data_IF_405344710252
#
_entry.id   IF_405344710252
#
_cell.length_a   1.000
_cell.length_b   1.000
_cell.length_c   1.000
_cell.angle_alpha   90.00
_cell.angle_beta   90.00
_cell.angle_gamma   90.00
#
_symmetry.space_group_name_H-M   'P 1'
#
loop_
_entity.id
_entity.type
_entity.pdbx_description
1 polymer ?
#
# COMPACT_ATOMS: atom_id res chain seq x y z
N UNK A 1 7.98 -20.02 -11.79
CA UNK A 1 8.24 -18.46 -12.88
C UNK A 1 7.23 -18.01 -12.67
N UNK A 2 7.82 -16.76 -11.88
CA UNK A 2 6.88 -15.65 -12.40
C UNK A 2 6.42 -15.01 -13.12
N UNK A 3 6.06 -14.20 -14.11
CA UNK A 3 6.07 -13.22 -15.23
C UNK A 3 4.86 -12.34 -15.29
N UNK A 4 5.59 -11.11 -14.66
CA UNK A 4 4.44 -9.82 -14.38
C UNK A 4 4.81 -8.59 -15.31
N UNK A 5 4.42 -8.69 -16.44
CA UNK A 5 4.77 -6.99 -17.55
C UNK A 5 3.78 -6.22 -18.04
N UNK A 6 4.00 -5.19 -17.97
CA UNK A 6 3.46 -4.10 -19.07
C UNK A 6 1.96 -3.62 -17.86
N UNK A 7 1.78 -3.61 -16.42
CA UNK A 7 0.85 -3.54 -16.01
C UNK A 7 0.54 -2.43 -15.29
N UNK A 8 -1.16 -1.71 -15.32
CA UNK A 8 -1.14 -0.47 -14.42
C UNK A 8 -2.19 -1.31 -13.41
N UNK A 9 -1.82 -1.30 -12.20
CA UNK A 9 -3.60 -1.22 -11.31
C UNK A 9 -3.95 0.02 -10.97
N UNK A 10 -5.12 0.63 -11.35
CA UNK A 10 -5.62 1.55 -10.65
C UNK A 10 -6.72 0.96 -9.17
N UNK A 11 -6.26 1.51 -8.08
CA UNK A 11 -7.37 1.55 -7.15
C UNK A 11 -7.90 2.58 -6.32
N UNK A 12 -9.12 2.71 -6.33
CA UNK A 12 -10.02 3.57 -5.95
C UNK A 12 -10.55 3.44 -4.65
N UNK A 13 -10.24 4.17 -3.30
CA UNK A 13 -10.91 3.62 -2.37
C UNK A 13 -11.65 4.51 -1.52
N UNK A 14 -12.57 4.42 -1.51
CA UNK A 14 -14.41 4.88 -0.10
C UNK A 14 -13.68 4.35 0.88
N UNK A 15 -13.22 5.43 1.98
CA UNK A 15 -12.71 5.10 3.76
C UNK A 15 -13.62 6.20 4.13
N UNK A 16 -14.64 5.55 4.61
CA UNK A 16 -15.58 5.84 6.22
C UNK A 16 -14.71 5.62 7.63
N UNK A 17 -14.96 6.68 8.54
CA UNK A 17 -14.38 6.79 9.82
C UNK A 17 -15.45 7.43 10.75
N UNK A 18 -15.50 6.45 11.97
CA UNK A 18 -16.51 7.71 13.06
C UNK A 18 -15.71 7.42 14.30
N UNK A 19 -15.70 8.02 14.94
CA UNK A 19 -15.82 8.57 16.18
C UNK A 19 -16.82 7.84 17.21
N UNK A 20 -16.59 6.93 18.01
CA UNK A 20 -17.70 6.44 19.04
C UNK A 20 -17.77 6.80 20.74
N UNK A 21 -16.53 7.08 20.68
CA UNK A 21 -16.65 7.81 22.18
C UNK A 21 -15.21 7.01 22.49
N UNK A 22 -14.87 7.70 23.72
CA UNK A 22 -13.84 7.56 24.72
C UNK A 22 -12.33 6.47 23.98
N UNK A 23 -12.23 7.75 22.65
CA UNK A 23 -10.95 6.99 22.05
C UNK A 23 -10.98 6.16 21.01
N UNK A 24 -12.51 5.55 21.15
CA UNK A 24 -12.60 4.71 20.13
C UNK A 24 -13.65 5.33 18.59
N UNK A 25 -12.67 4.53 16.99
CA UNK A 25 -13.13 4.51 16.40
C UNK A 25 -13.80 3.44 15.45
N UNK A 26 -14.85 3.21 14.31
CA UNK A 26 -14.98 2.01 13.65
C UNK A 26 -14.69 2.82 12.12
N UNK A 27 -14.30 1.98 11.64
CA UNK A 27 -14.13 2.11 10.06
C UNK A 27 -15.00 1.47 9.30
N UNK A 28 -14.52 2.09 8.11
CA UNK A 28 -14.84 0.81 6.67
C UNK A 28 -13.82 1.50 5.46
N UNK A 29 -13.10 0.59 4.84
CA UNK A 29 -12.90 0.60 3.13
C UNK A 29 -13.40 -0.27 2.36
N UNK A 30 -14.19 0.38 1.37
CA UNK A 30 -14.38 -0.11 0.25
C UNK A 30 -13.36 0.31 -1.14
N UNK A 31 -12.63 -0.78 -1.53
CA UNK A 31 -11.94 -0.19 -2.33
C UNK A 31 -12.42 -0.70 -3.97
N UNK A 32 -11.80 -0.28 -5.22
CA UNK A 32 -12.25 -0.29 -6.76
C UNK A 32 -11.21 -1.11 -7.29
N UNK A 33 -11.02 -2.05 -8.01
CA UNK A 33 -9.62 -2.27 -8.54
C UNK A 33 -10.08 -2.42 -10.43
N UNK A 34 -8.96 -1.88 -10.82
CA UNK A 34 -9.09 -1.86 -11.76
C UNK A 34 -7.37 -2.77 -12.79
N UNK A 35 -7.42 -3.38 -13.28
CA UNK A 35 -6.30 -4.34 -13.63
C UNK A 35 -6.12 -4.05 -15.52
N UNK A 36 -5.06 -3.36 -15.38
CA UNK A 36 -5.40 -3.08 -17.33
C UNK A 36 -3.62 -3.09 -17.65
N UNK A 37 -3.91 -2.78 -19.28
CA UNK A 37 -2.46 -3.10 -19.87
C UNK A 37 -1.94 -1.68 -19.96
N UNK A 38 -0.86 -1.41 -19.54
CA UNK A 38 0.02 -0.08 -19.24
C UNK A 38 0.39 0.61 -20.51
N UNK A 39 0.13 2.35 -20.69
CA UNK A 39 0.29 3.21 -21.30
C UNK A 39 1.69 3.79 -20.61
N UNK A 40 1.82 3.75 -19.60
CA UNK A 40 3.06 4.16 -18.94
C UNK A 40 4.42 3.67 -18.77
N UNK A 41 4.92 2.49 -19.56
CA UNK A 41 5.79 1.82 -19.56
C UNK A 41 6.90 3.00 -19.95
N UNK A 42 6.92 3.57 -21.03
CA UNK A 42 7.92 4.54 -21.42
C UNK A 42 8.25 5.78 -20.12
N UNK A 43 7.21 6.03 -19.86
CA UNK A 43 7.39 7.00 -18.66
C UNK A 43 8.03 6.70 -17.38
N UNK A 44 8.17 5.42 -17.08
CA UNK A 44 8.28 5.06 -15.94
C UNK A 44 10.11 4.03 -16.10
N UNK A 45 10.30 3.64 -17.02
CA UNK A 45 11.87 3.73 -18.41
C UNK A 45 12.41 5.31 -18.09
N UNK A 46 11.72 5.90 -18.90
CA UNK A 46 12.66 7.06 -18.42
C UNK A 46 12.79 8.00 -17.40
N UNK A 47 11.96 7.14 -16.26
CA UNK A 47 11.87 8.31 -14.92
C UNK A 47 13.23 7.30 -13.93
N UNK A 48 13.29 5.72 -14.71
CA UNK A 48 14.20 4.78 -14.02
C UNK A 48 15.66 5.52 -14.49
N UNK A 49 15.80 5.48 -16.10
CA UNK A 49 17.00 5.73 -16.54
C UNK A 49 17.52 7.66 -15.85
N UNK A 50 16.34 8.62 -15.49
CA UNK A 50 16.98 9.51 -15.09
C UNK A 50 17.27 9.73 -13.53
N UNK A 51 16.81 8.78 -12.96
CA UNK A 51 17.60 8.45 -11.40
C UNK A 51 18.35 7.38 -11.09
N UNK A 52 18.97 6.42 -12.04
CA UNK A 52 19.82 5.26 -12.43
C UNK A 52 19.05 3.81 -11.65
N UNK A 53 18.20 3.95 -11.59
CA UNK A 53 17.43 2.72 -11.33
C UNK A 53 17.14 1.72 -11.97
N UNK A 54 16.98 0.62 -11.63
CA UNK A 54 16.99 -0.54 -12.72
C UNK A 54 15.21 -0.55 -13.03
N UNK A 55 15.67 -0.95 -14.78
CA UNK A 55 14.82 -1.46 -15.79
C UNK A 55 13.96 -2.72 -15.27
N UNK A 56 15.07 -3.64 -14.67
CA UNK A 56 14.69 -4.85 -14.13
C UNK A 56 14.16 -5.56 -15.76
N UNK A 57 13.55 -7.15 -15.73
CA UNK A 57 13.19 -7.59 -17.02
C UNK A 57 12.21 -6.88 -17.61
N UNK A 58 11.71 -5.37 -17.42
CA UNK A 58 10.82 -5.19 -18.44
C UNK A 58 11.50 -4.84 -20.34
N UNK A 59 12.54 -4.79 -20.39
CA UNK A 59 12.84 -4.65 -21.76
C UNK A 59 12.88 -5.77 -22.34
N UNK A 60 13.13 -7.19 -22.19
CA UNK A 60 12.39 -8.10 -22.58
C UNK A 60 10.79 -8.16 -22.83
N UNK A 61 10.02 -7.51 -22.85
CA UNK A 61 8.50 -8.11 -22.82
C UNK A 61 8.28 -6.92 -23.92
N UNK A 62 6.83 -7.24 -24.48
CA UNK A 62 5.98 -6.29 -25.10
C UNK A 62 5.61 -5.26 -24.28
N UNK A 63 5.54 -4.06 -24.49
CA UNK A 63 5.14 -2.97 -23.96
C UNK A 63 3.61 -2.67 -23.62
N UNK A 64 2.99 -2.24 -22.67
CA UNK A 64 1.41 -2.12 -22.79
C UNK A 64 0.65 -2.89 -22.49
N UNK A 65 1.24 -4.32 -22.75
CA UNK A 65 0.43 -5.45 -22.08
C UNK A 65 -0.24 -6.01 -20.73
N UNK A 66 -0.98 -6.27 -20.45
CA UNK A 66 -1.31 -6.82 -19.11
C UNK A 66 -1.37 -8.10 -19.20
N UNK A 67 -0.40 -8.54 -18.21
CA UNK A 67 -0.17 -9.68 -17.91
C UNK A 67 0.30 -10.33 -16.24
N UNK A 68 -0.48 -11.07 -16.25
CA UNK A 68 -0.51 -11.69 -14.93
C UNK A 68 0.13 -13.06 -15.12
N UNK A 69 1.25 -13.63 -14.71
CA UNK A 69 1.12 -15.02 -15.33
C UNK A 69 2.23 -15.76 -14.39
N UNK A 70 1.87 -16.68 -13.66
CA UNK A 70 2.01 -17.70 -12.33
C UNK A 70 2.79 -19.17 -12.88
N UNK A 71 4.02 -19.61 -13.18
CA UNK A 71 3.38 -21.34 -13.50
C UNK A 71 4.29 -21.57 -12.13
N UNK A 72 3.68 -22.64 -11.58
CA UNK A 72 4.93 -23.71 -11.34
C UNK A 72 4.83 -24.79 -11.15
N UNK A 73 6.00 -25.43 -11.34
CA UNK A 73 6.38 -27.09 -11.96
C UNK A 73 5.91 -27.31 -13.07
N UNK A 74 5.18 -26.12 -14.09
CA UNK A 74 4.63 -26.62 -15.29
C UNK A 74 3.69 -26.28 -15.07
N UNK A 75 2.77 -25.87 -14.21
CA UNK A 75 1.33 -26.15 -14.04
C UNK A 75 0.92 -24.69 -13.54
N UNK A 76 -0.03 -24.00 -14.44
CA UNK A 76 -0.26 -22.00 -14.90
C UNK A 76 -1.29 -22.42 -13.71
N UNK A 77 -0.83 -21.44 -12.23
CA UNK A 77 -1.48 -21.48 -11.13
C UNK A 77 -2.28 -19.94 -11.28
N UNK A 78 -1.57 -19.07 -11.76
CA UNK A 78 -2.33 -17.88 -12.03
C UNK A 78 -2.11 -17.02 -13.96
N UNK A 79 -3.09 -16.95 -14.24
CA UNK A 79 -3.21 -16.04 -15.77
C UNK A 79 -4.11 -15.05 -16.15
N UNK A 80 -3.66 -13.87 -16.07
CA UNK A 80 -4.91 -13.07 -16.31
C UNK A 80 -4.46 -11.44 -17.43
N UNK A 81 -4.49 -12.10 -18.64
CA UNK A 81 -4.52 -11.51 -19.99
C UNK A 81 -5.58 -10.70 -20.42
N UNK A 82 -6.75 -10.50 -19.88
CA UNK A 82 -7.75 -9.22 -20.37
C UNK A 82 -8.00 -8.37 -19.02
N UNK A 83 -8.35 -7.10 -19.51
CA UNK A 83 -8.74 -6.10 -18.59
C UNK A 83 -10.23 -6.37 -17.73
N UNK A 84 -9.76 -6.71 -16.29
CA UNK A 84 -10.55 -6.80 -15.28
C UNK A 84 -10.57 -6.05 -14.14
N UNK A 85 -12.05 -5.43 -13.85
CA UNK A 85 -12.20 -4.17 -12.62
C UNK A 85 -13.28 -4.81 -11.81
N UNK A 86 -13.47 -4.27 -10.89
CA UNK A 86 -14.42 -4.84 -9.66
C UNK A 86 -14.23 -4.01 -8.37
N UNK A 87 -14.95 -4.48 -7.03
CA UNK A 87 -14.64 -4.38 -5.87
C UNK A 87 -13.98 -5.44 -5.57
N UNK A 88 -12.73 -5.02 -4.75
CA UNK A 88 -11.63 -5.92 -3.94
C UNK A 88 -12.74 -6.03 -2.50
N UNK A 89 -11.33 -6.30 -1.87
CA UNK A 89 -11.75 -6.98 -0.63
C UNK A 89 -12.22 -5.92 0.62
N UNK A 90 -13.14 -5.62 0.97
CA UNK A 90 -13.72 -4.74 1.98
C UNK A 90 -12.89 -4.66 3.28
N UNK A 91 -12.47 -4.05 4.07
CA UNK A 91 -11.79 -3.70 5.45
C UNK A 91 -12.65 -3.26 6.65
N UNK A 92 -13.38 -3.91 7.40
CA UNK A 92 -13.68 -3.03 8.25
C UNK A 92 -12.34 -2.97 9.76
N UNK A 93 -12.55 -2.10 10.43
CA UNK A 93 -11.45 -1.31 11.00
C UNK A 93 -12.34 -0.84 12.49
N UNK A 94 -11.36 -1.21 13.01
CA UNK A 94 -11.73 -0.45 14.71
C UNK A 94 -10.11 0.06 15.35
N UNK A 95 -10.51 0.70 15.79
CA UNK A 95 -8.90 2.02 16.10
C UNK A 95 -9.63 1.91 17.84
N UNK A 96 -8.23 2.71 18.49
CA UNK A 96 -8.07 3.63 19.53
C UNK A 96 -7.39 4.17 20.21
N UNK A 97 -7.14 5.32 20.55
CA UNK A 97 -6.65 6.15 21.45
C UNK A 97 -5.53 5.49 22.23
N UNK A 98 -4.48 5.36 22.33
CA UNK A 98 -3.99 4.96 23.50
C UNK A 98 -2.69 5.67 24.44
N UNK A 99 -2.19 6.68 23.24
CA UNK A 99 -1.45 7.75 24.74
C UNK A 99 -1.63 9.19 24.01
N UNK A 100 -2.14 9.64 24.43
CA UNK A 100 -2.13 11.76 23.92
C UNK A 100 -0.86 12.47 25.43
N UNK A 101 0.15 12.25 25.01
CA UNK A 101 0.95 12.86 25.96
C UNK A 101 1.12 14.21 25.11
N UNK A 102 0.94 15.38 25.82
CA UNK A 102 0.74 16.50 25.24
C UNK A 102 -0.19 17.12 24.13
N UNK A 103 -0.36 17.94 23.12
CA UNK A 103 -0.84 17.85 21.97
C UNK A 103 -0.08 17.81 20.95
N UNK A 104 1.24 17.04 21.07
CA UNK A 104 2.10 17.05 19.87
C UNK A 104 2.13 15.53 19.78
N UNK A 105 2.38 14.60 20.92
CA UNK A 105 2.29 12.98 20.68
C UNK A 105 1.36 12.10 20.86
N UNK A 106 0.63 11.43 19.63
CA UNK A 106 -0.39 10.69 19.55
C UNK A 106 0.13 8.95 19.41
N UNK A 107 -0.24 8.46 19.84
CA UNK A 107 -0.39 6.88 19.60
C UNK A 107 -1.76 5.95 19.66
N UNK A 108 -1.96 5.70 18.45
CA UNK A 108 -3.52 4.44 18.58
C UNK A 108 -2.95 2.85 18.12
N UNK A 109 -4.00 2.44 18.51
CA UNK A 109 -3.84 0.94 17.62
C UNK A 109 -5.30 0.38 17.23
N UNK A 110 -4.95 -0.28 16.34
CA UNK A 110 -5.95 -0.24 15.65
C UNK A 110 -6.06 -2.30 14.76
N UNK A 111 -6.91 -2.28 14.63
CA UNK A 111 -7.13 -3.85 14.14
C UNK A 111 -8.37 -3.50 12.82
N UNK A 112 -7.73 -4.39 12.03
CA UNK A 112 -8.38 -4.36 10.41
C UNK A 112 -8.84 -5.88 10.19
N UNK A 113 -9.78 -5.94 9.41
CA UNK A 113 -10.60 -7.09 9.09
C UNK A 113 -10.83 -7.02 7.70
N UNK A 114 -10.63 -7.57 6.80
CA UNK A 114 -10.31 -8.04 5.83
C UNK A 114 -11.52 -9.37 5.08
N UNK A 115 -12.79 -8.94 4.76
CA UNK A 115 -13.59 -9.32 4.18
C UNK A 115 -13.33 -9.78 2.80
N UNK A 116 -13.66 -11.71 2.45
CA UNK A 116 -13.87 -11.93 0.67
C UNK A 116 -14.40 -11.02 0.08
N UNK A 117 -14.77 -10.28 -0.38
CA UNK A 117 -15.33 -9.63 -1.44
C UNK A 117 -15.11 -9.70 -2.73
N UNK A 118 -14.14 -9.49 -3.04
CA UNK A 118 -13.13 -9.63 -4.46
C UNK A 118 -13.12 -10.73 -4.95
N UNK A 119 -13.72 -10.72 -5.91
CA UNK A 119 -13.68 -12.02 -6.66
C UNK A 119 -11.83 -12.79 -7.34
N UNK A 120 -11.52 -13.49 -6.75
CA UNK A 120 -9.85 -14.32 -6.57
C UNK A 120 -9.71 -14.69 -7.93
N UNK A 121 -10.82 -15.08 -9.07
CA UNK A 121 -10.18 -15.30 -10.05
C UNK A 121 -9.61 -14.43 -11.02
N UNK A 122 -9.83 -13.45 -10.88
CA UNK A 122 -9.93 -12.11 -11.03
C UNK A 122 -8.50 -11.21 -10.59
N UNK A 123 -7.90 -11.69 -9.00
CA UNK A 123 -6.70 -10.97 -8.58
C UNK A 123 -7.35 -9.29 -7.72
N UNK A 124 -8.99 -9.42 -7.93
CA UNK A 124 -9.57 -8.44 -7.14
C UNK A 124 -9.52 -8.52 -5.76
N UNK A 125 -9.59 -9.93 -4.89
CA UNK A 125 -9.23 -10.00 -3.96
C UNK A 125 -8.72 -11.33 -3.74
N UNK A 126 -8.30 -11.89 -2.30
CA UNK A 126 -7.67 -13.40 -1.79
C UNK A 126 -8.36 -14.22 -2.07
N UNK A 127 -9.52 -13.93 -2.01
CA UNK A 127 -10.44 -15.22 -1.59
C UNK A 127 -10.68 -15.93 0.28
N UNK A 128 -9.74 -14.93 1.12
CA UNK A 128 -10.32 -15.25 2.15
C UNK A 128 -9.88 -14.56 3.50
N UNK A 129 -10.75 -13.98 4.43
CA UNK A 129 -10.28 -13.10 5.40
C UNK A 129 -9.38 -13.09 6.01
N UNK A 130 -8.38 -12.16 6.12
CA UNK A 130 -7.50 -11.23 6.65
C UNK A 130 -7.81 -10.63 8.20
N UNK A 131 -6.53 -10.83 9.10
CA UNK A 131 -6.65 -9.86 10.09
C UNK A 131 -5.36 -9.35 10.20
N UNK A 132 -5.59 -8.02 10.30
CA UNK A 132 -4.05 -7.12 10.59
C UNK A 132 -4.59 -6.61 11.74
N UNK A 133 -3.26 -6.38 13.06
CA UNK A 133 -2.92 -5.31 13.95
C UNK A 133 -1.97 -4.41 13.83
N UNK A 134 -1.67 -3.62 14.63
CA UNK A 134 -1.11 -2.32 13.98
C UNK A 134 -0.89 -1.60 15.30
N UNK A 135 0.21 -0.85 15.60
CA UNK A 135 0.03 0.24 16.44
C UNK A 135 0.69 1.86 15.27
N UNK A 136 -0.05 2.49 15.44
CA UNK A 136 0.41 4.40 14.78
C UNK A 136 1.04 5.08 15.97
N UNK A 137 2.41 5.59 15.78
CA UNK A 137 2.81 6.81 16.42
C UNK A 137 2.73 8.26 15.69
N UNK A 138 2.48 8.87 16.38
CA UNK A 138 3.30 10.18 15.53
C UNK A 138 3.65 11.16 16.38
N UNK A 139 4.42 12.62 16.43
CA UNK A 139 5.24 13.40 17.08
C UNK A 139 4.45 14.38 16.13
N UNK A 140 4.73 15.86 16.42
CA UNK A 140 4.68 17.01 15.25
C UNK A 140 5.85 17.50 15.71
N UNK A 141 6.34 17.19 16.41
CA UNK A 141 7.75 18.18 16.76
C UNK A 141 8.76 17.38 17.16
N UNK A 142 9.53 16.60 16.85
CA UNK A 142 10.67 15.70 16.96
C UNK A 142 11.94 16.38 17.69
N UNK A 143 11.93 17.45 16.88
CA UNK A 143 13.22 19.12 17.45
C UNK A 143 12.43 19.76 18.08
N UNK A 144 12.18 20.67 19.15
CA UNK A 144 12.09 21.72 19.82
C UNK A 144 12.73 22.73 18.67
N UNK A 145 11.95 23.51 18.49
CA UNK A 145 11.51 24.91 17.51
C UNK A 145 12.15 24.54 16.28
N UNK A 146 12.22 23.43 15.57
CA UNK A 146 11.91 22.50 14.34
C UNK A 146 10.63 22.40 13.92
N UNK A 147 10.58 22.89 12.61
CA UNK A 147 9.11 22.03 12.11
C UNK A 147 8.99 21.00 11.45
N UNK A 148 9.30 19.73 12.02
CA UNK A 148 9.94 18.54 11.75
C UNK A 148 9.31 18.05 12.58
N UNK A 149 7.78 17.27 11.93
CA UNK A 149 7.55 15.80 13.13
C UNK A 149 7.90 14.13 12.29
N UNK A 150 7.53 13.64 12.93
CA UNK A 150 7.80 12.45 12.42
C UNK A 150 6.43 11.24 12.57
N UNK A 151 6.58 10.37 12.17
CA UNK A 151 5.48 9.23 12.38
C UNK A 151 5.63 8.38 11.57
N UNK A 152 4.53 7.34 12.07
CA UNK A 152 5.06 5.72 11.89
C UNK A 152 4.21 4.56 12.49
N UNK A 153 4.09 3.52 11.85
CA UNK A 153 3.04 2.38 12.38
C UNK A 153 4.17 0.81 12.37
N UNK A 154 4.05 -0.28 13.58
CA UNK A 154 4.56 -1.24 12.79
C UNK A 154 2.81 -2.55 13.35
N UNK A 155 3.35 -3.35 12.66
CA UNK A 155 2.06 -3.90 12.77
C UNK A 155 2.20 -5.89 12.06
N UNK A 156 1.34 -6.40 11.99
CA UNK A 156 1.47 -8.16 11.51
C UNK A 156 -0.01 -8.28 11.60
N UNK A 157 0.63 -8.53 9.79
CA UNK A 157 -1.04 -9.45 8.98
C UNK A 157 -1.00 -10.72 9.14
N UNK A 158 -2.22 -11.29 9.71
CA UNK A 158 -2.44 -12.73 9.93
C UNK A 158 -3.36 -12.98 8.52
N UNK A 159 -2.89 -13.81 7.94
CA UNK A 159 -3.40 -13.76 6.06
C UNK A 159 -4.27 -15.39 6.33
N UNK A 160 -5.44 -15.17 5.98
CA UNK A 160 -6.54 -16.79 5.94
C UNK A 160 -6.03 -17.48 4.86
N UNK A 161 -6.26 -18.52 4.61
CA UNK A 161 -6.24 -19.62 3.50
C UNK A 161 -6.95 -18.89 2.35
N UNK A 162 -5.86 -18.20 1.91
CA UNK A 162 -6.79 -17.91 0.57
C UNK A 162 -6.30 -18.68 -0.78
N UNK A 163 -7.60 -18.36 -1.31
CA UNK A 163 -7.39 -19.40 -3.00
C UNK A 163 -6.70 -19.03 -3.97
N UNK A 164 -5.66 -17.48 -3.57
CA UNK A 164 -4.61 -17.11 -4.47
C UNK A 164 -3.36 -18.32 -4.19
N UNK A 165 -2.48 -18.73 -4.58
CA UNK A 165 -1.56 -19.67 -4.12
C UNK A 165 -1.34 -20.07 -2.81
N UNK A 166 -2.29 -20.40 -2.68
CA UNK A 166 -2.87 -21.45 -1.49
C UNK A 166 -1.30 -21.62 -0.53
N UNK A 167 -1.36 -22.74 -1.30
CA UNK A 167 0.31 -23.73 -0.63
C UNK A 167 1.55 -22.80 -0.37
N UNK A 168 1.82 -21.93 -0.85
CA UNK A 168 3.13 -20.73 -1.25
C UNK A 168 2.63 -19.52 0.32
N UNK A 169 1.40 -19.36 0.77
CA UNK A 169 0.73 -18.24 1.61
C UNK A 169 1.93 -18.45 2.89
N UNK A 170 1.57 -17.57 3.47
CA UNK A 170 2.59 -17.06 4.72
C UNK A 170 0.95 -17.11 5.48
N UNK A 171 1.35 -17.68 6.68
CA UNK A 171 0.64 -16.91 8.00
C UNK A 171 0.54 -15.83 8.44
N UNK A 172 1.81 -15.05 8.44
CA UNK A 172 2.21 -13.64 9.16
C UNK A 172 3.32 -12.55 8.26
N UNK A 173 2.35 -12.10 8.44
CA UNK A 173 3.27 -10.68 7.39
C UNK A 173 3.62 -9.67 8.26
N UNK A 174 4.74 -9.10 8.74
CA UNK A 174 5.23 -7.87 9.50
C UNK A 174 4.86 -6.98 8.92
N UNK A 175 4.59 -5.61 8.60
CA UNK A 175 4.87 -4.08 7.66
C UNK A 175 4.93 -3.38 8.54
N UNK A 176 5.48 -2.01 8.25
CA UNK A 176 5.81 -1.09 9.18
C UNK A 176 6.45 0.01 8.17
N UNK A 177 6.19 1.21 8.64
CA UNK A 177 6.25 2.60 7.95
C UNK A 177 7.20 3.65 9.15
N UNK A 178 8.05 4.43 8.24
CA UNK A 178 8.64 5.66 9.24
C UNK A 178 8.93 6.48 7.95
N UNK A 179 8.55 7.63 8.79
CA UNK A 179 8.76 8.88 7.79
C UNK A 179 8.48 10.31 8.60
N UNK A 180 8.78 10.66 8.28
CA UNK A 180 9.19 12.46 8.27
C UNK A 180 8.14 13.75 8.01
N UNK A 181 8.21 14.21 8.54
CA UNK A 181 6.90 15.43 8.01
C UNK A 181 8.01 16.70 8.03
N UNK A 182 8.15 17.71 7.40
CA UNK A 182 8.92 19.43 7.38
C UNK A 182 7.43 19.77 6.69
N UNK A 183 6.91 21.20 7.55
CA UNK A 183 6.13 22.14 7.05
C UNK A 183 6.62 23.20 6.63
N UNK A 184 7.10 22.94 5.04
CA UNK A 184 7.75 23.94 4.50
C UNK A 184 7.47 25.12 4.62
N UNK A 185 5.47 25.52 4.57
CA UNK A 185 4.83 26.54 3.97
C UNK A 185 3.66 26.05 4.53
N UNK A 186 2.68 27.32 5.09
CA UNK A 186 1.46 27.12 5.72
C UNK A 186 0.59 26.52 5.24
N UNK A 187 0.61 26.35 4.03
CA UNK A 187 0.24 25.18 3.22
C UNK A 187 0.39 23.98 2.37
N UNK A 188 1.42 23.86 2.93
CA UNK A 188 2.33 22.41 2.26
C UNK A 188 3.25 22.13 3.23
N UNK A 189 2.76 20.71 3.59
CA UNK A 189 3.72 19.64 4.58
C UNK A 189 4.02 18.51 3.86
N UNK A 190 5.39 19.12 3.67
CA UNK A 190 6.43 17.86 2.82
C UNK A 190 6.33 16.44 3.61
N UNK A 191 6.76 15.43 3.05
CA UNK A 191 6.69 13.87 3.71
C UNK A 191 8.09 13.15 2.73
N UNK A 192 8.65 12.78 4.07
CA UNK A 192 9.20 11.20 2.94
C UNK A 192 9.34 10.01 3.99
N UNK A 193 9.40 9.21 3.85
CA UNK A 193 8.69 7.56 4.51
C UNK A 193 9.80 6.63 3.40
N UNK A 194 9.47 5.39 4.42
CA UNK A 194 10.20 4.15 4.00
C UNK A 194 9.38 3.63 4.75
N UNK A 195 8.40 2.41 3.80
CA UNK A 195 7.79 1.33 3.94
C UNK A 195 8.41 0.06 3.37
N UNK A 196 8.02 -1.10 5.01
CA UNK A 196 8.35 -2.27 4.74
C UNK A 196 7.89 -2.96 4.92
N UNK A 197 7.85 -4.39 4.41
CA UNK A 197 7.13 -5.73 5.10
C UNK A 197 7.83 -7.07 4.65
N UNK A 198 7.59 -7.80 5.51
CA UNK A 198 8.08 -9.44 4.84
C UNK A 198 7.39 -10.21 4.12
N UNK A 199 8.15 -10.66 3.19
CA UNK A 199 7.51 -11.82 2.06
C UNK A 199 5.77 -12.20 2.91
N UNK A 200 5.05 -11.89 1.69
CA UNK A 200 3.62 -12.72 1.92
C UNK A 200 3.62 -14.24 1.25
N UNK A 201 4.80 -14.64 0.82
CA UNK A 201 4.70 -15.86 0.08
C UNK A 201 5.96 -17.00 0.47
N UNK A 202 6.06 -18.11 0.38
CA UNK A 202 7.30 -18.59 0.32
C UNK A 202 7.41 -19.11 -1.01
N UNK A 203 8.31 -18.84 -1.59
CA UNK A 203 8.84 -18.68 -3.37
C UNK A 203 10.15 -18.65 -3.33
N UNK A 204 10.23 -19.32 -4.39
CA UNK A 204 12.50 -19.07 -4.45
C UNK A 204 12.24 -17.96 -5.79
N UNK A 205 11.06 -17.17 -6.05
CA UNK A 205 10.99 -16.48 -7.10
C UNK A 205 11.21 -14.76 -6.17
N UNK A 206 11.84 -14.19 -6.65
CA UNK A 206 12.59 -12.52 -6.31
C UNK A 206 11.21 -11.96 -6.02
N UNK A 207 10.68 -12.25 -7.07
CA UNK A 207 9.15 -11.24 -7.27
C UNK A 207 7.73 -11.87 -6.40
N UNK A 208 8.06 -13.44 -5.59
CA UNK A 208 7.02 -13.45 -4.90
C UNK A 208 7.65 -13.83 -2.93
N UNK A 209 8.85 -14.16 -3.44
CA UNK A 209 9.66 -14.34 -1.84
C UNK A 209 10.52 -13.62 -1.19
N UNK A 210 10.35 -12.30 -1.76
CA UNK A 210 10.97 -10.80 -1.37
C UNK A 210 10.15 -10.70 -0.37
N UNK A 211 11.07 -9.64 0.60
CA UNK A 211 10.87 -8.48 1.51
C UNK A 211 10.66 -7.46 0.69
N UNK A 212 9.70 -6.40 0.88
CA UNK A 212 9.61 -5.37 0.19
C UNK A 212 10.06 -3.80 0.83
N UNK A 213 10.64 -3.03 0.05
CA UNK A 213 11.37 -1.77 0.95
C UNK A 213 10.72 -0.89 -0.32
N UNK A 214 10.06 0.47 0.08
CA UNK A 214 9.79 1.69 -0.91
C UNK A 214 9.67 2.65 -0.16
N UNK A 215 10.79 3.57 -0.86
CA UNK A 215 10.82 5.00 -0.69
C UNK A 215 9.47 6.02 -0.88
N UNK A 216 8.96 6.50 -0.24
CA UNK A 216 7.60 6.85 -0.47
C UNK A 216 8.05 8.92 -0.37
N UNK A 217 7.85 9.41 -1.08
CA UNK A 217 8.03 11.21 -1.11
C UNK A 217 6.69 11.33 -1.43
N UNK A 218 6.28 12.87 -0.65
CA UNK A 218 5.06 13.73 -1.16
C UNK A 218 4.96 14.76 -0.02
N UNK A 219 3.33 14.91 -0.12
CA UNK A 219 3.10 16.22 0.33
C UNK A 219 1.40 16.75 0.95
N UNK A 220 1.30 16.96 1.82
CA UNK A 220 -0.08 17.39 2.31
C UNK A 220 -0.48 19.05 2.13
N UNK A 221 -1.50 18.82 1.36
CA UNK A 221 -2.18 20.12 1.20
C UNK A 221 -3.41 20.40 2.40
N UNK A 222 -3.40 21.30 3.73
CA UNK A 222 -4.50 21.54 4.35
C UNK A 222 -5.14 22.14 3.30
N UNK A 223 -6.39 22.16 3.41
CA UNK A 223 -7.53 23.04 3.01
C UNK A 223 -8.55 23.37 4.21
N UNK A 224 -9.40 24.86 3.38
CA UNK A 224 -10.29 25.07 4.62
C UNK A 224 -11.23 24.04 5.18
N UNK A 225 -11.87 23.91 6.37
CA UNK A 225 -12.36 23.00 6.76
C UNK A 225 -12.26 22.24 7.83
N UNK A 226 -10.58 22.35 7.79
CA UNK A 226 -9.91 21.17 8.14
C UNK A 226 -10.06 19.78 7.24
N UNK A 227 -9.95 19.98 5.77
CA UNK A 227 -9.77 18.94 4.94
C UNK A 227 -8.52 19.17 4.42
N UNK A 228 -7.87 18.14 3.48
CA UNK A 228 -6.54 17.93 3.17
C UNK A 228 -6.20 17.27 1.84
N UNK A 229 -5.57 17.37 0.41
CA UNK A 229 -5.12 16.68 -0.08
C UNK A 229 -4.02 16.19 0.44
N UNK A 230 -3.40 15.21 -0.05
CA UNK A 230 -2.30 13.84 0.07
C UNK A 230 -2.02 13.62 -1.11
N UNK A 231 -0.55 14.58 -1.90
CA UNK A 231 0.00 13.93 -3.24
C UNK A 231 1.22 12.93 -2.78
N UNK A 232 1.60 11.37 -3.38
CA UNK A 232 2.61 10.94 -2.89
C UNK A 232 3.00 9.91 -4.20
N UNK A 233 4.67 9.68 -4.48
CA UNK A 233 5.15 9.04 -4.92
C UNK A 233 5.88 8.34 -4.21
N UNK A 234 5.86 6.83 -4.33
CA UNK A 234 6.55 5.84 -4.19
C UNK A 234 7.25 4.86 -4.99
N UNK A 235 8.50 4.72 -4.82
CA UNK A 235 9.32 4.28 -5.57
C UNK A 235 10.31 2.56 -4.89
N UNK A 236 9.74 1.62 -5.36
CA UNK A 236 10.61 -0.08 -4.59
C UNK A 236 12.59 0.19 -4.60
N UNK A 237 12.42 -0.28 -3.31
CA UNK A 237 14.02 0.16 -3.66
C UNK A 237 14.71 -1.75 -3.29
N UNK A 238 13.84 -2.75 -3.61
CA UNK A 238 14.10 -3.89 -2.78
C UNK A 238 13.83 -4.97 -3.88
N UNK A 239 13.30 -4.94 -4.64
CA UNK A 239 12.47 -6.52 -5.54
C UNK A 239 11.30 -5.72 -6.62
N UNK A 240 11.32 -7.04 -7.37
CA UNK A 240 10.16 -6.94 -8.30
C UNK A 240 8.67 -7.35 -7.87
N UNK A 241 8.67 -7.55 -6.26
CA UNK A 241 7.16 -8.14 -5.61
C UNK A 241 5.99 -6.86 -6.18
N UNK A 242 6.52 -5.51 -5.41
CA UNK A 242 5.97 -4.20 -5.61
C UNK A 242 5.98 -3.77 -6.72
N UNK A 243 4.98 -2.52 -7.19
CA UNK A 243 4.92 -2.04 -8.40
C UNK A 243 6.31 -1.12 -7.79
N UNK A 244 6.90 -1.50 -9.23
CA UNK A 244 8.52 0.12 -9.11
C UNK A 244 7.69 1.20 -8.78
N UNK A 245 6.62 1.94 -9.34
CA UNK A 245 6.00 3.04 -9.07
C UNK A 245 5.05 3.34 -8.76
N UNK A 246 4.44 3.98 -7.56
CA UNK A 246 3.20 4.19 -6.89
C UNK A 246 2.67 5.63 -7.04
N UNK A 247 1.76 6.15 -7.64
CA UNK A 247 1.15 7.53 -7.45
C UNK A 247 -0.02 7.55 -6.70
N UNK A 248 0.02 8.25 -5.92
CA UNK A 248 -1.61 8.49 -5.03
C UNK A 248 -1.74 9.73 -4.64
N UNK A 249 -3.28 9.65 -4.80
CA UNK A 249 -3.88 11.10 -4.67
C UNK A 249 -4.84 10.53 -3.84
N UNK A 250 -5.00 11.55 -2.68
CA UNK A 250 -5.73 11.39 -0.80
C UNK A 250 -6.69 12.04 -1.01
N UNK A 251 -7.64 12.92 -1.00
CA UNK A 251 -8.86 13.57 -0.42
C UNK A 251 -9.02 13.16 0.57
N UNK A 252 -9.29 14.37 2.11
CA UNK A 252 -9.70 13.79 3.23
C UNK A 252 -10.51 14.81 3.91
N UNK A 253 -12.01 14.54 4.17
CA UNK A 253 -12.74 15.55 4.49
C UNK A 253 -13.27 15.08 5.94
N UNK A 254 -13.59 15.98 6.81
CA UNK A 254 -14.17 16.20 8.12
C UNK A 254 -15.59 16.70 8.39
N UNK A 255 -16.32 16.21 9.09
CA UNK A 255 -17.88 16.41 9.22
C UNK A 255 -17.81 15.58 10.30
#
# INVERSE_FOLDING_TARGET
MAQLSGRITYRLALTWQRGIGSGWQVGVEVPYLSHRGGGLDSLIENWHDLFGFSNSDRDDWPQNQLRYLYIRDGVTEVKIQQEVSGIGDIILQLSREVIVADQEMKASMHMGLKLPTGDEDSLLGSGAPDLSIWFTGSDRQLMAGWPFGGYGHVGVLMMGNAKVLEEDQREFVMFGTLGINWRAYEWLDLKAQVDAHTPFYHSKSDQLGGSAVMLTFGGTIPLEGGDHIDLSLGENLTTDMVPDLIFNIRYEARF
#
